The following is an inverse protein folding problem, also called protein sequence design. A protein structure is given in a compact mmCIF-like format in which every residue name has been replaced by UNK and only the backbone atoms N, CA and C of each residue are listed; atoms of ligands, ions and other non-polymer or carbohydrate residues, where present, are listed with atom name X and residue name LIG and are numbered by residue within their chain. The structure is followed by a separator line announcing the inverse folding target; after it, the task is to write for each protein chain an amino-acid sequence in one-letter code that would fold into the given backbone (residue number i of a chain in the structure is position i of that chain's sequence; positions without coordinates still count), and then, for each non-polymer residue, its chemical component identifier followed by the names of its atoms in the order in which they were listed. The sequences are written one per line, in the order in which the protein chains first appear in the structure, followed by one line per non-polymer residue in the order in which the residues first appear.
data_IF_543393046248
#
_entry.id   IF_543393046248
#
_cell.length_a   1.000
_cell.length_b   1.000
_cell.length_c   1.000
_cell.angle_alpha   90.00
_cell.angle_beta   90.00
_cell.angle_gamma   90.00
#
_symmetry.space_group_name_H-M   'P 1'
#
loop_
_entity.id
_entity.type
_entity.pdbx_description
1 polymer ?
#
# COMPACT_ATOMS: atom_id res chain seq x y z
N UNK A 1 -1.74 -10.46 10.01
CA UNK A 1 -3.29 -9.84 9.40
C UNK A 1 -2.48 -9.19 8.20
N UNK A 2 -3.10 -9.53 6.69
CA UNK A 2 -2.35 -9.25 5.96
C UNK A 2 -3.00 -7.80 5.50
N UNK A 3 -4.08 -6.93 5.83
CA UNK A 3 -4.82 -5.92 5.26
C UNK A 3 -4.90 -5.48 6.47
N UNK A 4 -4.57 -3.94 6.28
CA UNK A 4 -4.93 -2.49 7.10
C UNK A 4 -5.39 -1.93 6.64
N UNK A 5 -6.30 -1.07 6.87
CA UNK A 5 -7.43 -0.39 6.51
C UNK A 5 -6.91 1.37 7.37
N UNK A 6 -7.09 2.07 6.65
CA UNK A 6 -6.68 3.39 7.15
C UNK A 6 -8.19 3.83 7.61
N UNK A 7 -8.69 4.87 8.26
CA UNK A 7 -9.77 5.48 8.55
C UNK A 7 -9.99 6.28 7.65
N UNK A 8 -11.40 6.47 7.51
CA UNK A 8 -11.87 7.68 6.81
C UNK A 8 -11.48 9.08 7.28
N UNK A 9 -11.31 10.20 6.55
CA UNK A 9 -11.02 11.74 7.29
C UNK A 9 -12.50 12.05 7.84
N UNK A 10 -12.44 11.72 9.04
CA UNK A 10 -13.71 12.20 9.78
C UNK A 10 -13.47 13.38 11.10
N UNK A 11 -12.34 13.80 10.76
CA UNK A 11 -11.62 14.71 11.52
C UNK A 11 -10.31 14.93 12.00
N UNK A 12 -9.13 15.87 12.68
CA UNK A 12 -8.04 15.50 12.99
C UNK A 12 -7.59 14.60 13.62
N UNK A 13 -8.25 13.97 14.36
CA UNK A 13 -7.56 12.57 15.15
C UNK A 13 -8.01 11.19 14.25
N UNK A 14 -9.08 11.24 13.34
CA UNK A 14 -8.70 10.44 12.66
C UNK A 14 -7.30 10.36 11.50
N UNK A 15 -7.53 11.62 11.12
CA UNK A 15 -5.95 11.32 10.20
C UNK A 15 -4.74 11.07 11.04
N UNK A 16 -4.56 11.61 11.99
CA UNK A 16 -3.35 11.60 12.66
C UNK A 16 -3.24 9.68 13.16
N UNK A 17 -4.70 9.14 13.22
CA UNK A 17 -4.38 7.89 13.92
C UNK A 17 -4.24 7.28 12.43
N UNK A 18 -4.61 7.53 11.36
CA UNK A 18 -4.61 6.67 9.65
C UNK A 18 -2.92 7.19 9.34
N UNK A 19 -2.07 8.50 9.70
CA UNK A 19 -1.12 8.68 9.52
C UNK A 19 0.17 7.83 10.32
N UNK A 20 -0.40 7.59 11.81
CA UNK A 20 0.41 6.62 12.56
C UNK A 20 0.44 5.05 12.17
N UNK A 21 -0.74 4.50 11.54
CA UNK A 21 -1.06 3.08 11.23
C UNK A 21 0.02 2.66 9.94
N UNK A 22 -0.10 3.90 9.29
CA UNK A 22 0.56 3.74 7.83
C UNK A 22 2.14 3.66 8.27
N UNK A 23 2.36 4.78 9.18
CA UNK A 23 4.21 4.89 9.63
C UNK A 23 4.54 3.87 9.71
N UNK A 24 3.84 3.31 10.81
CA UNK A 24 3.59 2.10 11.70
C UNK A 24 3.72 0.94 10.95
N UNK A 25 3.84 0.89 10.10
CA UNK A 25 3.43 -0.39 8.74
C UNK A 25 4.27 -0.26 7.90
N UNK A 26 5.43 1.12 7.60
CA UNK A 26 6.36 1.42 6.48
C UNK A 26 7.31 1.13 7.25
N UNK A 27 7.55 1.53 8.64
CA UNK A 27 8.57 1.50 9.52
C UNK A 27 8.61 -0.17 9.87
N UNK A 28 7.90 -0.86 9.89
CA UNK A 28 8.39 -2.60 10.17
C UNK A 28 9.64 -2.80 9.41
N UNK A 29 10.80 -3.45 10.15
CA UNK A 29 12.18 -3.31 9.30
C UNK A 29 12.09 -4.72 8.46
N UNK A 30 11.02 -5.85 9.03
CA UNK A 30 11.00 -6.87 8.38
C UNK A 30 9.65 -7.20 7.27
N UNK A 31 9.10 -6.26 7.12
CA UNK A 31 7.56 -5.89 5.83
C UNK A 31 8.18 -5.22 5.29
N UNK A 32 7.72 -5.48 3.75
CA UNK A 32 7.26 -5.12 2.56
C UNK A 32 6.01 -4.35 2.82
N UNK A 33 5.40 -3.21 2.21
CA UNK A 33 4.32 -3.02 2.32
C UNK A 33 3.57 -2.42 0.98
N UNK A 34 2.14 -2.94 0.65
CA UNK A 34 1.97 -2.50 -0.36
C UNK A 34 0.60 -1.59 -0.51
N UNK A 35 0.81 0.02 -0.77
CA UNK A 35 -0.45 0.35 -0.80
C UNK A 35 -1.26 0.85 -1.92
N UNK A 36 -2.58 0.62 -1.43
CA UNK A 36 -3.74 0.86 -2.31
C UNK A 36 -4.30 1.65 -2.09
N UNK A 37 -4.71 2.66 -3.07
CA UNK A 37 -5.05 3.94 -3.14
C UNK A 37 -6.79 4.03 -3.97
N UNK A 38 -7.57 4.53 -2.96
CA UNK A 38 -9.03 5.04 -3.68
C UNK A 38 -10.18 4.21 -3.19
N UNK A 39 -11.34 4.00 -4.30
CA UNK A 39 -12.27 3.11 -3.81
C UNK A 39 -13.16 2.95 -5.46
N UNK A 40 -13.88 1.79 -5.12
CA UNK A 40 -14.58 1.18 -6.00
C UNK A 40 -14.12 0.04 -6.63
N UNK A 41 -14.95 -0.35 -7.65
CA UNK A 41 -15.37 -1.97 -8.11
C UNK A 41 -13.23 -2.08 -9.04
N UNK A 42 -12.88 -1.26 -9.54
CA UNK A 42 -11.55 -1.60 -9.98
C UNK A 42 -10.50 -1.84 -8.61
N UNK A 43 -10.92 -1.16 -7.65
CA UNK A 43 -9.43 -0.88 -6.63
C UNK A 43 -9.90 -2.32 -5.56
N UNK A 44 -11.20 -2.55 -5.62
CA UNK A 44 -11.78 -3.47 -4.79
C UNK A 44 -10.81 -5.11 -5.69
N UNK A 45 -11.08 -4.61 -6.54
CA UNK A 45 -10.34 -6.13 -7.31
C UNK A 45 -8.91 -6.32 -7.27
N UNK A 46 -8.25 -4.34 -7.68
CA UNK A 46 -6.84 -4.73 -7.11
C UNK A 46 -6.58 -5.37 -5.61
N UNK A 47 -7.37 -4.82 -4.49
CA UNK A 47 -6.89 -5.16 -3.22
C UNK A 47 -7.24 -6.37 -3.03
N UNK A 48 -8.44 -7.15 -3.57
CA UNK A 48 -8.31 -8.67 -3.63
C UNK A 48 -7.07 -9.48 -4.06
N UNK A 49 -6.30 -8.97 -5.42
CA UNK A 49 -5.25 -9.80 -6.02
C UNK A 49 -4.12 -9.00 -4.81
N UNK A 50 -4.12 -7.87 -4.39
CA UNK A 50 -2.68 -7.55 -3.26
C UNK A 50 -2.75 -8.30 -2.09
N UNK A 51 -3.80 -8.49 -1.73
CA UNK A 51 -4.15 -9.34 -0.42
C UNK A 51 -3.90 -10.71 -0.39
N UNK A 52 -4.19 -11.36 -1.47
CA UNK A 52 -4.11 -12.63 -2.02
C UNK A 52 -2.84 -13.03 -2.37
N UNK A 53 -1.66 -12.46 -2.52
CA UNK A 53 -0.33 -11.88 -2.88
C UNK A 53 0.29 -12.45 -1.59
N UNK A 54 -0.39 -10.90 -0.79
CA UNK A 54 0.93 -10.82 0.45
C UNK A 54 0.19 -11.94 1.45
N UNK A 55 -0.86 -12.72 1.74
CA UNK A 55 -0.86 -13.58 2.32
C UNK A 55 0.06 -14.98 1.78
N UNK A 56 0.12 -14.76 0.80
CA UNK A 56 1.23 -16.23 0.45
C UNK A 56 2.51 -15.93 1.18
N UNK A 57 2.95 -14.92 1.58
CA UNK A 57 4.08 -14.66 2.86
C UNK A 57 4.15 -13.35 3.79
N UNK A 58 2.87 -13.97 4.67
CA UNK A 58 2.46 -12.94 5.53
C UNK A 58 2.97 -12.75 6.75
N UNK A 59 3.85 -13.18 6.92
CA UNK A 59 5.10 -12.73 7.68
C UNK A 59 6.12 -11.50 7.33
N UNK A 60 6.32 -11.06 6.17
CA UNK A 60 6.77 -10.20 5.53
C UNK A 60 6.05 -9.20 4.21
N UNK A 61 4.80 -9.65 3.93
CA UNK A 61 4.17 -8.72 3.39
C UNK A 61 2.72 -8.34 4.08
N UNK A 62 2.70 -6.87 3.95
CA UNK A 62 1.57 -6.24 4.47
C UNK A 62 0.85 -5.30 3.10
N UNK A 63 -0.49 -5.73 2.57
CA UNK A 63 -1.50 -4.77 1.94
C UNK A 63 -1.90 -3.28 3.18
N UNK A 64 -1.67 -1.71 2.82
CA UNK A 64 -2.26 -0.69 3.72
C UNK A 64 -3.34 -0.48 2.41
N UNK A 65 -4.57 -0.25 2.86
CA UNK A 65 -5.51 0.08 2.16
C UNK A 65 -5.89 1.89 2.64
N UNK A 66 -6.04 2.64 1.29
CA UNK A 66 -6.69 4.15 1.92
C UNK A 66 -7.53 4.76 0.77
N UNK A 67 -8.89 4.02 1.65
CA UNK A 67 -9.97 4.40 0.43
C UNK A 67 -10.05 6.13 0.46
N UNK A 68 -9.52 6.92 1.61
CA UNK A 68 -9.36 8.29 1.60
C UNK A 68 -8.29 9.08 1.71
N UNK A 69 -7.63 9.08 0.22
CA UNK A 69 -6.38 9.98 0.25
C UNK A 69 -6.13 11.11 1.11
N UNK A 70 -7.36 11.91 1.34
CA UNK A 70 -7.36 13.17 2.28
C UNK A 70 -6.75 12.84 3.83
N UNK A 71 -6.37 11.97 4.03
CA UNK A 71 -6.11 11.69 5.41
C UNK A 71 -4.38 11.79 5.28
N UNK A 72 -4.04 11.45 4.13
CA UNK A 72 -2.28 11.43 4.53
C UNK A 72 -1.78 13.41 4.07
N UNK A 73 -0.90 13.21 4.74
CA UNK A 73 -0.22 14.43 4.36
C UNK A 73 0.12 14.79 2.86
N UNK A 74 0.74 16.15 2.60
CA UNK A 74 1.36 16.27 1.33
C UNK A 74 2.48 15.68 0.88
N UNK A 75 3.45 15.70 1.86
CA UNK A 75 4.87 14.98 2.04
C UNK A 75 4.66 12.87 1.65
N UNK A 76 4.00 12.52 2.77
CA UNK A 76 3.45 11.09 2.47
C UNK A 76 2.98 11.46 1.24
N UNK A 77 2.13 11.62 0.25
CA UNK A 77 1.19 11.84 -0.89
C UNK A 77 2.42 11.96 -1.93
N UNK A 78 3.63 12.93 -1.50
CA UNK A 78 4.75 13.33 -3.03
C UNK A 78 5.75 12.24 -2.82
N UNK A 79 5.48 11.41 -1.55
CA UNK A 79 6.78 10.32 -1.16
C UNK A 79 6.61 9.21 -1.97
N UNK A 80 5.04 8.88 -1.78
CA UNK A 80 4.59 7.51 -1.85
C UNK A 80 3.39 7.47 -3.11
N UNK A 81 2.35 8.28 -3.02
CA UNK A 81 1.75 8.78 -4.23
C UNK A 81 2.50 8.86 -5.89
N UNK A 82 2.13 8.07 -6.67
CA UNK A 82 2.39 8.45 -8.24
C UNK A 82 1.07 8.91 -8.88
N UNK A 83 0.95 9.63 -9.72
CA UNK A 83 -0.35 10.10 -10.28
C UNK A 83 -0.51 9.41 -11.46
N UNK A 84 -1.66 8.27 -11.88
CA UNK A 84 -2.50 7.30 -12.55
C UNK A 84 -1.80 6.08 -11.95
N UNK A 85 -1.89 6.12 -11.00
CA UNK A 85 -1.10 4.31 -10.17
C UNK A 85 -1.89 4.56 -8.79
N UNK A 86 -2.52 2.94 -8.80
CA UNK A 86 -3.19 2.49 -7.87
C UNK A 86 -2.65 1.78 -6.75
N UNK A 87 -1.41 1.07 -6.87
CA UNK A 87 -1.01 0.52 -5.97
C UNK A 87 0.43 0.98 -5.54
N UNK A 88 1.12 0.71 -4.76
CA UNK A 88 2.49 0.96 -4.85
C UNK A 88 3.27 0.04 -3.74
N UNK A 89 4.48 -0.23 -4.12
CA UNK A 89 5.12 -1.46 -3.45
C UNK A 89 6.29 -0.80 -2.98
N UNK A 90 6.44 -0.21 -1.15
CA UNK A 90 7.50 0.19 -0.64
C UNK A 90 8.31 -0.96 0.06
N UNK A 91 10.29 -0.80 -0.02
CA UNK A 91 10.41 -2.15 0.07
C UNK A 91 10.96 -1.29 1.40
N UNK A 92 12.44 -2.13 2.02
CA UNK A 92 12.25 -2.38 3.46
C UNK A 92 13.40 -0.87 3.63
N UNK A 93 13.53 -0.54 2.60
CA UNK A 93 14.44 1.27 3.42
C UNK A 93 13.50 2.29 2.92
N UNK A 94 12.45 2.33 3.18
CA UNK A 94 10.85 3.05 3.01
C UNK A 94 10.71 3.68 1.38
N UNK A 95 11.68 2.89 0.66
CA UNK A 95 11.86 3.64 -0.85
C UNK A 95 10.90 2.87 -1.59
N UNK A 96 10.36 3.70 -2.29
CA UNK A 96 9.11 3.00 -3.61
C UNK A 96 9.93 1.87 -4.73
N UNK A 97 9.87 0.32 -4.51
CA UNK A 97 10.13 -0.29 -5.29
C UNK A 97 9.28 -0.36 -6.70
N UNK A 98 8.12 -0.39 -6.49
CA UNK A 98 7.39 -0.41 -7.75
C UNK A 98 5.94 0.34 -7.64
N UNK A 99 5.38 0.86 -8.62
CA UNK A 99 4.19 1.82 -8.86
C UNK A 99 3.34 0.96 -9.88
N UNK A 100 2.18 0.47 -10.03
CA UNK A 100 1.57 -0.42 -10.48
C UNK A 100 0.00 0.79 -11.01
N UNK A 101 -0.35 0.72 -12.14
CA UNK A 101 -1.60 1.18 -12.88
C UNK A 101 -2.54 0.48 -12.27
N UNK A 102 -3.95 1.06 -12.70
CA UNK A 102 -5.44 0.38 -12.53
C UNK A 102 -5.50 -1.34 -13.45
N UNK A 103 -4.82 -1.53 -14.56
CA UNK A 103 -4.43 -2.34 -15.09
C UNK A 103 -3.24 -3.65 -14.61
N UNK A 104 -2.69 -3.07 -14.09
CA UNK A 104 -1.52 -3.80 -13.15
C UNK A 104 -1.74 -4.34 -12.09
N UNK A 105 -2.35 -3.69 -11.23
CA UNK A 105 -2.63 -3.98 -9.47
C UNK A 105 -3.61 -5.20 -9.58
N UNK A 106 -4.74 -5.04 -10.83
CA UNK A 106 -5.41 -6.19 -11.18
C UNK A 106 -4.98 -7.79 -11.79
N UNK A 107 -3.57 -7.85 -12.01
CA UNK A 107 -2.62 -8.86 -12.57
C UNK A 107 -1.99 -9.61 -11.65
N UNK A 108 -2.15 -10.80 -11.10
CA UNK A 108 -1.44 -11.34 -9.90
C UNK A 108 0.02 -11.11 -10.30
N UNK A 109 0.27 -11.38 -11.82
CA UNK A 109 2.12 -11.81 -11.96
C UNK A 109 2.49 -10.29 -11.67
N UNK A 110 1.91 -9.08 -11.84
CA UNK A 110 2.31 -7.30 -11.57
C UNK A 110 2.80 -7.26 -10.27
N UNK A 111 1.90 -7.78 -9.55
CA UNK A 111 1.75 -7.81 -8.33
C UNK A 111 2.41 -8.27 -7.22
N UNK A 112 3.05 -9.43 -7.65
CA UNK A 112 3.74 -10.10 -7.44
C UNK A 112 5.54 -9.86 -7.70
N UNK A 113 5.45 -9.29 -9.10
CA UNK A 113 6.90 -8.77 -9.11
C UNK A 113 7.08 -7.80 -8.38
N UNK A 114 6.02 -6.75 -8.12
CA UNK A 114 6.34 -5.80 -6.89
C UNK A 114 6.33 -6.56 -6.18
N UNK A 115 5.99 -7.18 -5.21
CA UNK A 115 6.20 -7.61 -3.88
C UNK A 115 8.04 -8.30 -3.83
N UNK A 116 8.34 -8.62 -5.16
CA UNK A 116 9.77 -9.36 -5.00
C UNK A 116 10.26 -8.51 -5.58
N UNK A 117 10.31 -7.21 -6.39
CA UNK A 117 11.42 -6.39 -6.16
C UNK A 117 11.39 -5.36 -4.84
N UNK A 118 10.72 -5.00 -4.24
CA UNK A 118 10.49 -4.40 -2.84
C UNK A 118 11.20 -5.36 -1.95
N UNK A 119 10.93 -6.94 -2.25
CA UNK A 119 12.22 -7.86 -1.04
C UNK A 119 13.36 -7.62 -1.20
N UNK A 120 13.50 -7.09 -2.66
CA UNK A 120 15.16 -7.51 -3.17
C UNK A 120 15.61 -6.34 -3.05
N UNK A 121 15.16 -4.80 -2.82
CA UNK A 121 15.72 -3.83 -2.01
C UNK A 121 15.77 -3.72 -0.65
N UNK A 122 17.16 -4.02 -0.36
CA UNK A 122 17.90 -4.05 0.60
C UNK A 122 18.95 -3.32 0.47
#
# INVERSE_FOLDING_TARGET
MALIVLPRNTGAEAAEQARQKLQAAIDDPVTVVMIVYGEGPHIEKALEVCVARASVKALIRRVVWIPDSSVLSTELKRRFWRSGKVAVAIGLDDQVAAALSKARAKARIFVEEAFLGAESHR
#
